data_IF_134824437651
#
_entry.id   IF_134824437651
#
_cell.length_a   1.000
_cell.length_b   1.000
_cell.length_c   1.000
_cell.angle_alpha   90.00
_cell.angle_beta   90.00
_cell.angle_gamma   90.00
#
_symmetry.space_group_name_H-M   'P 1'
#
loop_
_entity.id
_entity.type
_entity.pdbx_description
1 polymer ?
#
# COMPACT_ATOMS: atom_id res chain seq x y z
N UNK A 1 1.97 16.94 24.74
CA UNK A 1 1.72 17.23 24.63
C UNK A 1 1.77 16.00 23.53
N UNK A 2 1.57 16.67 23.86
CA UNK A 2 1.21 16.54 22.80
C UNK A 2 1.54 15.87 22.27
N UNK A 3 1.77 15.00 22.47
CA UNK A 3 1.53 15.19 21.56
C UNK A 3 1.75 14.88 20.81
N UNK A 4 1.86 15.32 20.86
CA UNK A 4 1.77 14.66 20.51
C UNK A 4 1.38 13.11 19.63
N UNK A 5 1.64 13.49 19.95
CA UNK A 5 1.80 12.09 20.25
C UNK A 5 1.34 11.73 18.78
N UNK A 6 0.66 11.70 18.56
CA UNK A 6 0.01 12.04 17.82
C UNK A 6 0.42 11.55 16.91
N UNK A 7 2.00 12.18 16.52
CA UNK A 7 2.52 12.10 15.61
C UNK A 7 3.19 10.62 15.10
N UNK A 8 2.74 10.22 16.09
CA UNK A 8 3.63 9.29 16.15
C UNK A 8 2.65 8.24 15.07
N UNK A 9 1.91 8.51 14.93
CA UNK A 9 1.86 7.54 14.17
C UNK A 9 1.72 7.74 13.43
N UNK A 10 1.64 8.27 12.83
CA UNK A 10 2.07 8.56 11.03
C UNK A 10 3.18 7.74 11.08
N UNK A 11 2.86 7.08 10.89
CA UNK A 11 3.73 6.01 9.80
C UNK A 11 3.81 6.48 8.59
N UNK A 12 4.74 6.71 8.24
CA UNK A 12 4.72 7.70 6.63
C UNK A 12 5.73 6.38 5.88
N UNK A 13 4.78 6.36 5.05
CA UNK A 13 5.37 5.38 3.88
C UNK A 13 6.35 6.04 2.56
N UNK A 14 7.48 5.65 2.38
CA UNK A 14 8.60 5.75 1.83
C UNK A 14 9.12 5.06 0.87
N UNK A 15 9.72 5.21 -0.03
CA UNK A 15 10.42 4.37 -1.07
C UNK A 15 11.44 3.55 0.05
N UNK A 16 11.66 4.00 1.04
CA UNK A 16 12.38 2.94 1.73
C UNK A 16 11.76 1.76 2.75
N UNK A 17 10.34 2.28 2.73
CA UNK A 17 9.63 1.68 3.41
C UNK A 17 10.02 0.09 3.61
N UNK A 18 9.55 -0.97 4.19
CA UNK A 18 9.12 -1.77 4.17
C UNK A 18 7.92 -2.22 4.08
N UNK A 19 7.11 -2.20 3.28
CA UNK A 19 5.77 -2.79 3.42
C UNK A 19 5.00 -4.06 2.79
N UNK A 20 3.83 -4.20 3.14
CA UNK A 20 3.15 -5.64 3.05
C UNK A 20 1.48 -5.28 2.67
N UNK A 21 0.98 -6.20 2.19
CA UNK A 21 -0.15 -5.91 2.26
C UNK A 21 -0.71 -6.46 3.68
N UNK A 22 -1.42 -5.90 4.54
CA UNK A 22 -2.09 -6.26 5.57
C UNK A 22 -2.60 -7.54 5.55
N UNK A 23 -1.91 -8.67 6.58
CA UNK A 23 -2.71 -10.00 6.54
C UNK A 23 -4.10 -10.46 6.72
N UNK A 24 -4.65 -10.04 7.01
CA UNK A 24 -6.42 -9.55 7.11
C UNK A 24 -7.14 -8.83 5.67
N UNK A 25 -6.27 -8.67 5.04
CA UNK A 25 -7.10 -8.16 3.77
C UNK A 25 -6.71 -8.93 2.37
N UNK A 26 -7.52 -9.62 1.97
CA UNK A 26 -8.16 -10.26 0.68
C UNK A 26 -7.84 -9.02 -0.49
N UNK A 27 -7.43 -9.77 -1.75
CA UNK A 27 -7.60 -8.98 -2.82
C UNK A 27 -8.58 -9.79 -4.07
N UNK A 28 -9.59 -9.04 -4.50
CA UNK A 28 -10.54 -9.98 -5.45
C UNK A 28 -9.98 -9.24 -6.59
N UNK A 29 -9.32 -9.62 -7.80
CA UNK A 29 -9.25 -9.32 -9.37
C UNK A 29 -10.39 -8.64 -9.76
N UNK A 30 -10.69 -7.49 -10.43
CA UNK A 30 -11.80 -7.30 -11.09
C UNK A 30 -11.43 -6.47 -12.09
N UNK A 31 -12.46 -6.46 -12.95
CA UNK A 31 -11.86 -5.90 -14.16
C UNK A 31 -11.31 -4.18 -14.64
N UNK A 32 -11.73 -3.79 -13.03
CA UNK A 32 -11.00 -1.66 -13.16
C UNK A 32 -9.56 -2.04 -12.17
N UNK A 33 -9.25 -3.25 -11.41
CA UNK A 33 -8.23 -3.62 -11.06
C UNK A 33 -8.38 -4.96 -9.70
N UNK A 34 -9.06 -4.36 -8.68
CA UNK A 34 -9.51 -5.60 -7.59
C UNK A 34 -10.35 -4.67 -6.26
N UNK A 35 -10.83 -5.68 -5.91
CA UNK A 35 -11.36 -4.71 -4.10
C UNK A 35 -10.44 -5.54 -3.12
N UNK A 36 -10.50 -4.59 -2.35
CA UNK A 36 -9.53 -4.99 -1.01
C UNK A 36 -11.03 -5.43 -0.12
N UNK A 37 -10.87 -7.02 0.76
CA UNK A 37 -11.78 -6.51 1.69
C UNK A 37 -10.79 -6.92 3.27
N UNK A 38 -11.35 -6.05 3.63
CA UNK A 38 -10.37 -6.22 5.48
C UNK A 38 -11.47 -7.12 5.82
N UNK A 39 -10.74 -8.34 6.53
CA UNK A 39 -11.62 -9.35 7.26
C UNK A 39 -11.89 -8.46 8.94
N UNK A 40 -10.52 -7.81 9.53
CA UNK A 40 -10.66 -7.15 10.61
C UNK A 40 -11.11 -6.09 11.21
N UNK A 41 -11.56 -4.95 10.27
CA UNK A 41 -12.30 -3.94 10.46
C UNK A 41 -13.58 -4.14 9.10
N UNK A 42 -13.77 -4.80 8.42
CA UNK A 42 -14.57 -5.28 7.44
C UNK A 42 -15.16 -3.73 6.40
N UNK A 43 -14.09 -3.31 6.05
CA UNK A 43 -14.05 -2.41 5.31
C UNK A 43 -14.11 -2.79 3.91
N UNK A 44 -14.00 -1.91 2.60
CA UNK A 44 -14.13 -2.89 1.09
C UNK A 44 -13.31 -1.37 0.91
N UNK A 45 -12.28 -1.50 0.22
CA UNK A 45 -12.02 -0.32 -0.60
C UNK A 45 -11.38 -0.83 -2.11
N UNK A 46 -11.87 -0.05 -2.93
CA UNK A 46 -11.77 0.05 -4.34
C UNK A 46 -9.89 0.60 -4.89
N UNK A 47 -9.66 -0.45 -5.27
CA UNK A 47 -8.13 -0.32 -6.46
C UNK A 47 -8.57 -0.35 -7.73
N UNK A 48 -8.77 1.17 -7.96
CA UNK A 48 -8.63 1.56 -9.41
C UNK A 48 -7.73 1.33 -10.76
N UNK A 49 -7.03 1.02 -9.94
CA UNK A 49 -5.88 1.27 -11.02
C UNK A 49 -5.35 -0.15 -11.12
N UNK A 50 -5.16 -1.08 -11.98
CA UNK A 50 -4.69 -2.39 -12.13
C UNK A 50 -2.92 -1.95 -12.04
N UNK A 51 -2.34 -1.66 -12.33
CA UNK A 51 -0.89 -1.32 -12.01
C UNK A 51 -0.50 -0.92 -10.41
N UNK A 52 -1.20 -0.15 -9.18
CA UNK A 52 -1.22 -0.05 -7.97
C UNK A 52 -1.23 -1.66 -7.55
N UNK A 53 -2.54 -2.34 -7.75
CA UNK A 53 -2.85 -3.41 -7.49
C UNK A 53 -1.43 -4.56 -7.61
N UNK A 54 -0.44 -4.44 -8.92
CA UNK A 54 0.30 -5.53 -8.94
C UNK A 54 1.13 -5.20 -8.12
N UNK A 55 1.41 -4.27 -7.69
CA UNK A 55 2.25 -3.46 -7.10
C UNK A 55 2.02 -3.96 -5.39
N UNK A 56 1.08 -3.60 -5.30
CA UNK A 56 0.56 -4.08 -3.31
C UNK A 56 0.51 -5.54 -3.50
N UNK A 57 0.20 -6.47 -4.69
CA UNK A 57 0.15 -7.69 -4.21
C UNK A 57 1.16 -8.29 -4.20
N UNK A 58 2.59 -7.47 -4.61
CA UNK A 58 3.50 -8.31 -3.86
C UNK A 58 4.44 -7.62 -3.42
N UNK A 59 3.84 -6.76 -2.46
CA UNK A 59 5.06 -6.15 -1.54
C UNK A 59 5.72 -6.74 -0.52
N UNK A 60 5.07 -7.86 -0.19
CA UNK A 60 6.03 -8.20 1.08
C UNK A 60 7.23 -9.36 0.33
N UNK A 61 7.04 -9.57 -0.86
CA UNK A 61 8.19 -10.17 -1.57
C UNK A 61 9.70 -9.17 -1.78
N UNK A 62 9.20 -7.95 -1.25
CA UNK A 62 10.41 -7.04 -1.65
C UNK A 62 10.63 -6.69 -0.38
N UNK A 63 11.94 -5.82 -0.09
CA UNK A 63 12.71 -4.99 0.67
C UNK A 63 12.27 -4.02 1.30
N UNK A 64 11.82 -3.12 0.10
CA UNK A 64 11.30 -1.74 0.04
C UNK A 64 10.28 -1.78 -0.90
N UNK A 65 9.74 -0.80 -0.84
CA UNK A 65 8.62 0.22 -1.90
C UNK A 65 9.66 0.17 -2.97
N UNK A 66 10.96 0.97 -3.07
CA UNK A 66 11.59 1.45 -4.26
C UNK A 66 11.67 -0.28 -5.08
N UNK A 67 11.85 -1.07 -4.36
CA UNK A 67 12.21 -2.07 -5.16
C UNK A 67 11.16 -3.08 -5.64
N UNK A 68 9.63 -2.85 -4.66
CA UNK A 68 8.46 -3.55 -5.44
C UNK A 68 8.54 -2.62 -6.82
N UNK A 69 8.40 -1.10 -6.46
CA UNK A 69 8.51 -0.52 -8.22
C UNK A 69 9.35 -1.27 -9.06
N UNK A 70 10.43 -1.17 -8.70
CA UNK A 70 11.45 -1.58 -9.56
C UNK A 70 10.77 -3.02 -10.35
N UNK A 71 10.41 -3.75 -9.48
CA UNK A 71 10.68 -5.08 -9.98
C UNK A 71 9.49 -5.50 -10.74
N UNK A 72 8.36 -4.37 -10.55
CA UNK A 72 6.98 -4.08 -11.58
C UNK A 72 6.79 -3.76 -12.83
N UNK A 73 7.61 -3.01 -12.78
CA UNK A 73 8.46 -2.12 -14.10
C UNK A 73 7.89 -0.64 -13.94
N UNK A 74 7.26 0.09 -12.69
CA UNK A 74 7.12 1.35 -12.68
C UNK A 74 7.96 2.84 -13.02
N UNK A 75 8.07 3.16 -13.85
CA UNK A 75 8.90 4.31 -14.41
C UNK A 75 9.41 5.49 -13.33
N UNK A 76 10.55 5.88 -12.81
CA UNK A 76 10.68 6.99 -11.52
C UNK A 76 10.08 7.78 -11.98
N UNK A 77 9.27 8.42 -13.38
CA UNK A 77 8.10 9.85 -13.00
C UNK A 77 6.89 9.26 -12.53
N UNK A 78 6.72 8.11 -12.12
CA UNK A 78 5.50 7.55 -11.57
C UNK A 78 5.58 7.35 -10.10
N UNK A 79 6.96 7.45 -9.56
CA UNK A 79 6.68 6.71 -8.13
C UNK A 79 6.28 7.98 -6.80
N UNK A 80 6.22 9.30 -7.26
CA UNK A 80 5.73 9.94 -6.21
C UNK A 80 4.03 9.70 -6.24
N UNK A 81 3.36 9.02 -7.56
CA UNK A 81 1.63 8.99 -7.27
C UNK A 81 1.85 7.80 -6.48
N UNK A 82 2.89 6.82 -7.04
CA UNK A 82 2.84 5.66 -6.17
C UNK A 82 2.97 5.45 -4.59
N UNK A 83 3.68 6.50 -4.36
CA UNK A 83 3.74 6.68 -2.69
C UNK A 83 2.84 7.34 -2.47
N UNK A 84 2.10 8.11 -2.83
CA UNK A 84 1.12 8.88 -2.50
C UNK A 84 -0.27 7.72 -2.24
N UNK A 85 -0.39 6.92 -3.26
CA UNK A 85 -1.49 5.68 -3.44
C UNK A 85 -1.43 4.15 -2.18
N UNK A 86 0.04 4.28 -2.62
CA UNK A 86 0.67 3.25 -0.92
C UNK A 86 0.37 3.96 0.10
N UNK A 87 0.53 5.63 0.50
CA UNK A 87 0.52 5.89 1.28
C UNK A 87 -0.84 6.21 2.13
N UNK A 88 -2.00 6.21 1.25
CA UNK A 88 -3.83 5.97 1.39
C UNK A 88 -4.03 4.81 1.40
N UNK A 89 -3.13 3.80 0.84
CA UNK A 89 -3.69 2.62 1.32
C UNK A 89 -3.14 2.37 2.76
N UNK A 90 -2.28 2.81 3.62
CA UNK A 90 -1.56 2.36 4.40
C UNK A 90 -2.54 3.04 5.35
N UNK A 91 -2.88 4.03 5.43
CA UNK A 91 -4.09 4.99 6.22
C UNK A 91 -5.11 4.38 5.94
N UNK A 92 -5.98 3.55 5.04
CA UNK A 92 -6.82 2.69 5.51
C UNK A 92 -6.73 1.40 5.77
N UNK A 93 -5.51 0.99 6.03
CA UNK A 93 -5.10 -0.24 6.82
C UNK A 93 -5.00 -1.20 5.91
N UNK A 94 -5.11 -1.26 4.27
CA UNK A 94 -4.81 -2.37 3.22
C UNK A 94 -3.38 -3.10 3.35
N UNK A 95 -2.82 -1.46 3.42
CA UNK A 95 -1.22 -1.76 3.72
C UNK A 95 -0.53 -1.61 5.07
N UNK A 96 0.52 -2.29 5.52
CA UNK A 96 1.00 -2.15 6.77
C UNK A 96 2.84 -1.61 6.51
N UNK A 97 3.21 -1.14 6.94
CA UNK A 97 4.66 -1.04 7.54
C UNK A 97 5.69 -2.14 8.30
N UNK A 98 5.86 -2.86 7.43
CA UNK A 98 6.46 -3.88 8.60
C UNK A 98 7.55 -3.66 9.80
#
# INVERSE_FOLDING_TARGET
MTVKATTINAITVTLDSACELHPQVALRPEPFGALAYHYGNRKLIFLKHPDVVAVVRDLAQHATLADALIASGVHQDRWPSFVTAISALQSSEVVRVR
#
